data_IF_561343960344
#
_entry.id   IF_561343960344
#
_cell.length_a   1.000
_cell.length_b   1.000
_cell.length_c   1.000
_cell.angle_alpha   90.00
_cell.angle_beta   90.00
_cell.angle_gamma   90.00
#
_symmetry.space_group_name_H-M   'P 1'
#
loop_
_entity.id
_entity.type
_entity.pdbx_description
1 polymer ?
#
# COMPACT_ATOMS: atom_id res chain seq x y z
N UNK A 1 7.89 0.66 0.31
CA UNK A 1 8.11 0.36 -1.10
C UNK A 1 10.00 -0.23 -0.49
N UNK A 2 10.62 -0.24 -0.51
CA UNK A 2 11.76 -1.20 -0.07
C UNK A 2 11.65 -2.51 0.65
N UNK A 3 10.68 -2.30 1.63
CA UNK A 3 10.39 -3.93 2.25
C UNK A 3 9.58 -4.42 1.27
N UNK A 4 9.04 -4.28 0.27
CA UNK A 4 7.93 -5.28 -0.31
C UNK A 4 9.02 -5.84 -1.56
N UNK A 5 10.25 -5.49 -1.78
CA UNK A 5 11.45 -5.61 -2.61
C UNK A 5 12.39 -7.44 -1.99
N UNK A 6 12.00 -7.00 -0.71
CA UNK A 6 12.44 -8.51 0.34
C UNK A 6 11.42 -9.19 0.19
N UNK A 7 9.74 -8.97 0.29
CA UNK A 7 9.22 -9.98 0.12
C UNK A 7 9.03 -11.00 -1.77
N UNK A 8 9.08 -9.77 -2.55
CA UNK A 8 9.69 -10.41 -3.82
C UNK A 8 10.36 -11.55 -4.00
N UNK A 9 11.62 -11.05 -3.66
CA UNK A 9 12.68 -11.69 -3.59
C UNK A 9 12.31 -13.28 -2.68
N UNK A 10 11.47 -13.24 -1.42
CA UNK A 10 11.01 -14.63 -0.83
C UNK A 10 10.05 -15.19 -1.94
N UNK A 11 9.23 -14.61 -2.50
CA UNK A 11 8.30 -15.56 -3.43
C UNK A 11 9.56 -16.03 -4.65
N UNK A 12 10.19 -15.15 -5.35
CA UNK A 12 11.00 -15.61 -6.25
C UNK A 12 11.78 -16.93 -6.30
N UNK A 13 12.30 -17.25 -4.81
CA UNK A 13 13.28 -17.92 -4.30
C UNK A 13 12.21 -19.28 -4.14
N UNK A 14 10.70 -18.82 -3.37
CA UNK A 14 10.12 -20.00 -3.63
C UNK A 14 9.55 -20.55 -4.85
N UNK A 15 9.59 -19.78 -6.10
CA UNK A 15 9.27 -20.15 -7.17
C UNK A 15 10.66 -20.77 -7.78
N UNK A 16 11.80 -20.35 -7.58
CA UNK A 16 13.20 -21.37 -7.92
C UNK A 16 14.16 -22.04 -7.44
N UNK A 17 13.59 -22.39 -6.12
CA UNK A 17 13.32 -23.50 -5.05
C UNK A 17 13.09 -24.74 -4.98
N UNK A 18 14.07 -25.62 -5.32
CA UNK A 18 13.75 -27.21 -5.18
C UNK A 18 13.99 -27.70 -3.59
N UNK A 19 15.01 -27.29 -2.74
CA UNK A 19 15.42 -27.62 -1.77
C UNK A 19 14.49 -27.39 -0.82
N UNK A 20 14.38 -28.01 0.25
CA UNK A 20 13.78 -27.81 1.96
C UNK A 20 14.28 -26.29 2.47
N UNK A 21 15.86 -26.39 2.71
CA UNK A 21 16.08 -25.45 3.40
C UNK A 21 16.10 -23.60 2.93
N UNK A 22 16.20 -23.71 1.73
CA UNK A 22 15.71 -22.72 0.69
C UNK A 22 14.40 -22.39 0.62
N UNK A 23 13.25 -22.80 0.23
CA UNK A 23 11.67 -23.05 0.13
C UNK A 23 12.12 -22.31 1.73
N UNK A 24 12.06 -22.75 3.23
CA UNK A 24 12.27 -22.70 4.32
C UNK A 24 12.74 -20.56 4.79
N UNK A 25 13.62 -20.76 4.10
CA UNK A 25 14.52 -18.94 4.06
C UNK A 25 13.55 -18.25 2.91
N UNK A 26 12.71 -18.98 2.19
CA UNK A 26 12.00 -18.10 1.02
C UNK A 26 10.85 -17.63 1.71
N UNK A 27 10.22 -18.78 2.67
CA UNK A 27 9.18 -18.04 3.64
C UNK A 27 9.21 -17.16 4.39
N UNK A 28 10.57 -16.73 4.95
CA UNK A 28 11.03 -16.31 6.36
C UNK A 28 10.76 -14.44 5.19
N UNK A 29 11.82 -14.69 4.58
CA UNK A 29 12.05 -13.66 3.72
C UNK A 29 10.77 -12.92 2.89
N UNK A 30 9.96 -13.43 2.71
CA UNK A 30 8.22 -13.29 2.46
C UNK A 30 7.55 -12.52 3.78
N UNK A 31 7.39 -13.33 4.85
CA UNK A 31 6.69 -13.09 5.66
C UNK A 31 7.65 -11.84 6.21
N UNK A 32 9.22 -11.32 6.54
CA UNK A 32 9.57 -10.19 7.03
C UNK A 32 9.30 -9.06 5.90
N UNK A 33 8.92 -9.07 4.48
CA UNK A 33 8.61 -8.46 3.31
C UNK A 33 7.09 -8.08 3.38
N UNK A 34 5.82 -8.87 4.19
CA UNK A 34 4.77 -8.46 3.94
C UNK A 34 4.06 -8.19 5.33
N UNK A 35 4.59 -8.55 6.78
CA UNK A 35 4.16 -8.12 7.92
C UNK A 35 4.28 -6.81 7.96
N UNK A 36 5.22 -5.39 7.84
CA UNK A 36 5.33 -4.68 7.98
C UNK A 36 5.08 -3.78 6.82
N UNK A 37 4.14 -4.01 5.76
CA UNK A 37 3.19 -3.30 5.01
C UNK A 37 2.21 -2.90 5.02
N UNK A 38 1.72 -3.75 6.16
CA UNK A 38 0.15 -3.49 7.01
C UNK A 38 0.26 -2.21 7.89
N UNK A 39 1.09 -2.12 8.77
CA UNK A 39 1.56 -1.15 9.60
C UNK A 39 1.96 0.06 8.35
N UNK A 40 2.49 0.10 8.03
CA UNK A 40 3.14 1.16 6.78
C UNK A 40 2.63 1.68 5.81
N UNK A 41 1.62 1.15 5.38
CA UNK A 41 0.33 1.74 4.42
C UNK A 41 -0.76 2.13 5.44
N UNK A 42 -1.41 1.91 6.58
CA UNK A 42 -1.96 2.45 7.60
C UNK A 42 -1.54 3.83 8.48
N UNK A 43 -0.45 4.09 8.26
CA UNK A 43 0.04 4.76 9.21
C UNK A 43 0.62 6.18 7.71
N UNK A 44 0.58 5.27 6.76
CA UNK A 44 0.86 6.71 5.40
C UNK A 44 -0.58 7.20 4.82
N UNK A 45 -1.59 6.02 5.04
CA UNK A 45 -3.12 6.72 5.05
C UNK A 45 -3.48 7.46 6.06
N UNK A 46 -3.00 7.38 7.05
CA UNK A 46 -3.83 8.07 8.44
C UNK A 46 -2.78 9.43 8.49
N UNK A 47 -1.45 9.52 7.77
CA UNK A 47 -0.87 10.58 7.83
C UNK A 47 -1.43 11.59 7.00
N UNK A 48 -1.58 10.88 5.34
CA UNK A 48 -2.35 11.41 4.12
C UNK A 48 -3.66 12.17 4.23
N UNK A 49 -4.63 11.68 5.45
CA UNK A 49 -6.02 12.46 5.85
C UNK A 49 -6.12 12.77 6.77
N UNK A 50 -6.63 14.03 6.31
CA UNK A 50 -7.25 15.27 7.91
C UNK A 50 -8.48 15.37 8.11
N UNK A 51 -9.08 15.47 9.22
CA UNK A 51 -10.40 15.63 9.84
C UNK A 51 -10.18 14.18 10.41
N UNK A 52 -11.24 14.12 11.36
CA UNK A 52 -10.81 12.73 12.67
C UNK A 52 -12.45 11.85 11.93
N UNK A 53 -13.31 12.35 11.21
CA UNK A 53 -14.17 11.74 10.50
C UNK A 53 -13.84 10.75 9.22
N UNK A 54 -13.34 11.81 8.78
CA UNK A 54 -12.34 11.50 6.83
C UNK A 54 -11.26 10.31 6.85
N UNK A 55 -10.40 10.54 8.62
CA UNK A 55 -9.56 9.74 8.66
C UNK A 55 -10.24 8.57 8.92
N UNK A 56 -11.22 8.36 9.80
CA UNK A 56 -11.77 7.39 10.40
C UNK A 56 -12.39 6.57 9.16
N UNK A 57 -13.30 7.00 8.22
CA UNK A 57 -14.16 6.18 7.17
C UNK A 57 -13.34 5.45 6.03
N UNK A 58 -11.55 6.64 6.34
CA UNK A 58 -10.76 5.89 5.78
C UNK A 58 -10.04 4.92 5.57
N UNK A 59 -9.66 5.05 6.97
CA UNK A 59 -8.83 3.80 7.76
C UNK A 59 -9.82 2.36 7.41
N UNK A 60 -11.05 2.64 8.04
CA UNK A 60 -12.35 1.65 8.06
C UNK A 60 -11.82 0.75 6.88
N UNK A 61 -12.29 1.42 5.40
CA UNK A 61 -12.08 1.10 4.23
C UNK A 61 -10.90 0.28 3.42
N UNK A 62 -9.80 0.71 4.28
CA UNK A 62 -8.22 0.44 3.92
C UNK A 62 -8.32 -0.49 4.70
N UNK A 63 -8.75 -1.28 5.92
CA UNK A 63 -8.69 -2.44 6.89
C UNK A 63 -9.74 -3.11 6.06
N UNK A 64 -10.74 -2.65 5.96
CA UNK A 64 -11.77 -3.78 5.22
C UNK A 64 -11.51 -4.19 4.14
N UNK A 65 -10.83 -3.68 3.29
CA UNK A 65 -10.22 -4.54 1.94
C UNK A 65 -8.92 -5.08 2.26
N UNK A 66 -8.71 -5.19 3.38
CA UNK A 66 -7.14 -5.94 3.94
C UNK A 66 -8.01 -7.48 4.16
N UNK A 67 -9.12 -7.03 4.82
CA UNK A 67 -9.51 -8.15 5.46
C UNK A 67 -10.39 -9.07 4.26
N UNK A 68 -11.25 -8.53 3.11
CA UNK A 68 -11.33 -9.22 2.06
C UNK A 68 -10.58 -10.00 1.03
N UNK A 69 -9.36 -9.64 1.07
CA UNK A 69 -8.53 -10.51 0.17
C UNK A 69 -8.13 -11.50 1.17
N UNK A 70 -8.30 -12.03 2.15
CA UNK A 70 -8.66 -13.55 3.14
C UNK A 70 -9.28 -14.65 2.16
N UNK A 71 -10.08 -13.90 1.13
CA UNK A 71 -10.88 -14.47 0.61
C UNK A 71 -10.10 -15.47 -0.79
N UNK A 72 -9.21 -14.31 -1.39
CA UNK A 72 -8.25 -14.75 -2.57
C UNK A 72 -7.23 -15.49 -1.63
N UNK A 73 -6.48 -14.65 -0.79
CA UNK A 73 -5.62 -15.63 -0.46
C UNK A 73 -5.97 -17.08 -0.02
N UNK A 74 -7.24 -17.55 0.32
CA UNK A 74 -7.63 -18.69 0.80
C UNK A 74 -7.64 -19.88 -0.26
N UNK A 75 -8.21 -19.50 -1.77
CA UNK A 75 -8.35 -20.31 -2.96
C UNK A 75 -7.52 -20.14 -3.73
N UNK A 76 -6.30 -19.20 -4.01
CA UNK A 76 -5.31 -19.44 -4.69
C UNK A 76 -3.79 -20.95 -4.18
N UNK A 77 -4.62 -21.07 -3.25
CA UNK A 77 -2.89 -22.54 -3.06
C UNK A 77 -4.01 -23.65 -3.04
N UNK A 78 -4.17 -24.37 -4.26
CA UNK A 78 -5.31 -25.64 -4.52
C UNK A 78 -4.14 -26.61 -3.88
N UNK A 79 -4.52 -27.62 -3.46
CA UNK A 79 -4.37 -29.23 -3.26
C UNK A 79 -3.34 -29.43 -4.70
N UNK A 80 -4.50 -29.54 -5.63
CA UNK A 80 -3.52 -30.25 -7.14
C UNK A 80 -2.34 -29.62 -7.59
N UNK A 81 -2.23 -28.11 -6.84
CA UNK A 81 -0.83 -27.77 -7.31
C UNK A 81 0.11 -27.96 -6.45
N UNK A 82 0.35 -28.68 -5.26
CA UNK A 82 1.12 -29.49 -4.68
C UNK A 82 1.86 -30.44 -5.52
N UNK A 83 3.37 -30.39 -5.10
CA UNK A 83 3.95 -29.95 -3.92
C UNK A 83 4.78 -28.69 -3.97
N UNK A 84 4.60 -27.88 -5.08
CA UNK A 84 5.49 -26.96 -5.73
C UNK A 84 4.39 -25.44 -5.77
N UNK A 85 3.26 -25.61 -5.59
CA UNK A 85 2.43 -24.67 -5.61
C UNK A 85 2.56 -23.48 -6.64
N UNK A 86 3.03 -23.91 -7.86
CA UNK A 86 3.79 -22.52 -8.52
C UNK A 86 2.65 -21.16 -8.38
N UNK A 87 1.25 -21.41 -9.33
CA UNK A 87 -0.18 -20.58 -9.51
C UNK A 87 0.06 -19.72 -7.87
N UNK A 88 0.03 -20.36 -7.00
CA UNK A 88 -0.27 -19.28 -5.68
C UNK A 88 1.16 -18.77 -5.34
N UNK A 89 2.04 -18.87 -5.65
CA UNK A 89 3.59 -18.25 -5.45
C UNK A 89 3.13 -17.23 -6.78
N UNK A 90 3.18 -18.20 -7.64
CA UNK A 90 3.02 -16.53 -8.61
C UNK A 90 2.05 -15.73 -8.69
N UNK A 91 0.86 -15.90 -8.37
CA UNK A 91 -0.54 -14.35 -7.90
C UNK A 91 0.35 -14.22 -6.45
N UNK A 92 0.93 -14.33 -5.55
CA UNK A 92 0.96 -13.35 -4.13
C UNK A 92 2.91 -13.06 -4.53
N UNK A 93 3.57 -12.82 -5.76
CA UNK A 93 4.46 -12.35 -6.61
C UNK A 93 3.65 -11.12 -7.54
N UNK A 94 2.63 -11.44 -8.00
CA UNK A 94 2.08 -10.47 -9.00
C UNK A 94 1.23 -9.16 -7.93
N UNK A 95 0.97 -10.17 -6.57
CA UNK A 95 -0.01 -8.69 -5.86
C UNK A 95 1.20 -7.80 -5.53
N UNK A 96 2.35 -8.37 -4.92
CA UNK A 96 3.44 -7.98 -4.36
C UNK A 96 4.46 -6.93 -4.98
N UNK A 97 4.03 -7.16 -6.88
CA UNK A 97 4.99 -6.25 -7.87
C UNK A 97 3.25 -5.24 -7.96
N UNK A 98 2.88 -5.19 -8.62
CA UNK A 98 1.71 -4.43 -8.74
C UNK A 98 1.11 -3.96 -7.77
N UNK A 99 0.76 -4.59 -6.39
CA UNK A 99 -0.16 -3.84 -6.22
C UNK A 99 0.85 -2.91 -4.96
N UNK A 100 1.39 -3.59 -4.23
CA UNK A 100 2.40 -3.21 -3.26
C UNK A 100 3.57 -2.35 -3.54
N UNK A 101 4.21 -2.43 -4.57
CA UNK A 101 5.54 -2.22 -5.44
C UNK A 101 4.86 -1.08 -6.48
N UNK A 102 4.09 -1.20 -6.99
CA UNK A 102 3.92 -0.29 -8.18
C UNK A 102 2.95 0.35 -7.71
N UNK A 103 1.63 0.21 -6.76
CA UNK A 103 0.97 1.14 -6.00
C UNK A 103 1.52 2.21 -5.52
N UNK A 104 2.29 1.19 -4.63
CA UNK A 104 3.12 2.59 -3.41
C UNK A 104 3.97 3.40 -4.29
N UNK A 105 4.85 2.93 -5.59
CA UNK A 105 5.41 4.11 -6.12
C UNK A 105 4.62 5.01 -6.86
N UNK A 106 3.34 4.54 -7.77
CA UNK A 106 2.32 5.21 -8.17
C UNK A 106 1.82 6.24 -7.40
N UNK A 107 1.80 6.23 -5.98
CA UNK A 107 0.77 6.75 -4.86
C UNK A 107 2.25 7.71 -4.53
N UNK A 108 3.16 7.29 -4.48
CA UNK A 108 4.68 8.51 -3.73
C UNK A 108 5.00 9.62 -4.79
N UNK A 109 4.57 9.00 -6.40
CA UNK A 109 4.81 10.16 -7.18
C UNK A 109 3.63 11.16 -7.64
N UNK A 110 2.54 10.32 -7.17
CA UNK A 110 1.72 11.97 -7.21
C UNK A 110 1.20 12.62 -6.01
N UNK A 111 1.73 11.92 -4.85
CA UNK A 111 2.10 13.15 -4.04
C UNK A 111 3.14 14.31 -4.11
N UNK A 112 4.12 13.82 -4.65
CA UNK A 112 5.23 14.77 -4.71
C UNK A 112 4.57 15.71 -5.95
N UNK A 113 4.04 14.97 -6.71
CA UNK A 113 3.65 16.12 -7.57
C UNK A 113 2.22 16.99 -7.28
N UNK A 114 1.44 16.40 -6.86
CA UNK A 114 0.32 17.34 -6.11
C UNK A 114 1.07 18.64 -4.70
N UNK A 115 1.77 17.65 -3.84
CA UNK A 115 2.83 18.77 -2.90
C UNK A 115 3.62 19.97 -4.06
N UNK A 116 3.98 19.18 -5.18
CA UNK A 116 4.78 20.34 -5.87
C UNK A 116 4.06 20.93 -6.61
N UNK A 117 2.95 20.95 -7.13
CA UNK A 117 1.53 22.43 -7.46
C UNK A 117 1.19 22.91 -6.20
N UNK A 118 0.81 22.77 -5.34
CA UNK A 118 0.76 23.01 -3.74
C UNK A 118 1.56 24.36 -3.78
N UNK A 119 3.15 23.84 -3.80
CA UNK A 119 3.75 24.74 -3.42
C UNK A 119 3.87 25.85 -4.61
N UNK A 120 3.56 25.46 -6.06
CA UNK A 120 4.08 26.42 -7.24
C UNK A 120 2.27 27.52 -6.76
N UNK A 121 1.61 27.57 -6.09
CA UNK A 121 0.35 28.27 -5.71
C UNK A 121 -0.77 27.94 -6.81
N UNK A 122 -0.29 26.52 -7.93
CA UNK A 122 -1.26 26.16 -8.54
C UNK A 122 -3.02 25.89 -7.87
N UNK A 123 -2.86 25.60 -6.66
CA UNK A 123 -4.01 25.17 -5.60
C UNK A 123 -4.71 26.21 -4.58
N UNK A 124 -4.30 28.12 -5.27
CA UNK A 124 -4.40 28.84 -4.06
C UNK A 124 -5.63 29.17 -4.84
N UNK A 125 -6.28 29.00 -5.79
CA UNK A 125 -7.67 28.89 -6.33
C UNK A 125 -8.94 28.11 -4.99
N UNK A 126 -8.46 27.10 -4.83
CA UNK A 126 -8.93 26.07 -3.97
C UNK A 126 -10.05 26.99 -2.87
N UNK A 127 -8.87 28.13 -2.70
CA UNK A 127 -9.39 28.81 -1.09
C UNK A 127 -9.80 30.39 -1.28
N UNK A 128 -9.79 30.86 -2.70
CA UNK A 128 -10.13 32.04 -2.70
C UNK A 128 -11.59 32.53 -2.74
N UNK A 129 -12.20 33.01 -1.74
CA UNK A 129 -13.29 34.00 -1.32
C UNK A 129 -13.89 33.24 0.00
N UNK A 130 -13.13 31.73 0.44
CA UNK A 130 -13.80 30.67 1.18
C UNK A 130 -13.64 31.68 2.79
N UNK A 131 -14.73 31.77 3.94
CA UNK A 131 -14.45 32.42 4.98
C UNK A 131 -13.82 31.65 5.85
N UNK A 132 -12.96 32.09 7.02
CA UNK A 132 -12.47 30.89 7.92
C UNK A 132 -13.11 29.75 8.41
N UNK A 133 -14.31 29.73 8.68
CA UNK A 133 -14.76 28.57 9.00
C UNK A 133 -14.73 27.59 7.69
N UNK A 134 -14.99 27.77 6.51
CA UNK A 134 -15.14 27.00 5.40
C UNK A 134 -13.91 26.92 5.10
N UNK A 135 -12.65 27.45 5.14
CA UNK A 135 -11.37 27.05 4.80
C UNK A 135 -11.22 26.35 6.02
N UNK A 136 -11.82 25.67 7.41
CA UNK A 136 -11.35 25.14 8.24
C UNK A 136 -12.18 23.46 8.06
N UNK A 137 -13.20 23.54 7.16
CA UNK A 137 -14.03 22.75 6.67
C UNK A 137 -13.58 21.90 5.75
N UNK A 138 -12.42 22.39 4.86
CA UNK A 138 -11.82 22.03 3.87
C UNK A 138 -11.07 20.89 4.03
N UNK A 139 -10.08 20.85 5.37
CA UNK A 139 -9.29 19.76 5.77
C UNK A 139 -8.28 19.19 4.76
N UNK A 140 -7.63 18.18 4.19
CA UNK A 140 -6.79 17.88 3.43
C UNK A 140 -6.56 18.53 2.17
N UNK A 141 -8.05 19.10 1.61
CA UNK A 141 -7.97 20.28 0.37
C UNK A 141 -7.34 21.36 0.40
N UNK A 142 -6.70 22.17 1.47
CA UNK A 142 -6.23 23.16 1.96
C UNK A 142 -4.79 23.38 1.53
N UNK A 143 -4.39 24.48 0.41
CA UNK A 143 -2.94 24.13 -0.07
C UNK A 143 -2.31 24.01 0.71
N UNK A 144 -2.09 24.72 2.02
CA UNK A 144 -1.17 24.50 3.21
C UNK A 144 -0.67 22.99 3.77
N UNK A 145 -1.92 22.27 3.12
CA UNK A 145 -1.62 20.79 3.72
C UNK A 145 -0.49 20.28 2.74
N UNK A 146 0.44 19.74 3.54
CA UNK A 146 1.39 19.05 2.82
C UNK A 146 1.27 17.30 2.83
N UNK A 147 1.14 16.73 1.83
CA UNK A 147 0.93 15.35 2.26
C UNK A 147 2.52 14.72 2.30
N UNK A 148 2.17 13.64 3.11
CA UNK A 148 3.91 12.57 3.59
C UNK A 148 3.69 11.96 2.77
N UNK A 149 5.27 11.78 2.65
CA UNK A 149 5.97 10.85 1.61
C UNK A 149 6.82 9.76 2.09
#
# INVERSE_FOLDING_TARGET
MAISLIGMAGYALLLGAQGPGARYAGVFLAAMGIYPCVSNTIAWCSNNTEGVYKRGVTLGVVIGWGNLNGIVASNVYRGGDAPQFYPGHGVMLGYLVVCLFGGSLIQYLLLIVENRKRKQGKRDHWIEGLSPEQLAQRGDERPDFMYTL
#
